data_IF_472702839335
#
_entry.id   IF_472702839335
#
_cell.length_a   1.000
_cell.length_b   1.000
_cell.length_c   1.000
_cell.angle_alpha   90.00
_cell.angle_beta   90.00
_cell.angle_gamma   90.00
#
_symmetry.space_group_name_H-M   'P 1'
#
loop_
_entity.id
_entity.type
_entity.pdbx_description
1 polymer ?
#
# COMPACT_ATOMS: atom_id res chain seq x y z
N UNK A 1 11.53 -19.26 -16.85
CA UNK A 1 12.88 -20.19 -17.77
C UNK A 1 12.80 -19.63 -19.31
N UNK A 2 13.42 -19.00 -19.65
CA UNK A 2 13.28 -18.91 -21.65
C UNK A 2 12.51 -20.01 -22.41
N UNK A 3 11.01 -20.73 -22.52
CA UNK A 3 10.67 -21.13 -22.70
C UNK A 3 10.63 -21.06 -25.06
N UNK A 4 11.35 -22.01 -25.49
CA UNK A 4 11.02 -21.98 -26.78
C UNK A 4 9.84 -22.24 -27.63
N UNK A 5 9.26 -22.50 -28.63
CA UNK A 5 8.38 -23.16 -29.37
C UNK A 5 8.49 -23.12 -30.42
N UNK A 6 8.54 -24.38 -30.97
CA UNK A 6 8.78 -24.38 -32.92
C UNK A 6 7.14 -24.81 -33.29
N UNK A 7 7.03 -23.85 -34.40
CA UNK A 7 5.64 -23.91 -34.93
C UNK A 7 5.58 -25.05 -35.80
N UNK A 8 4.42 -26.07 -35.61
CA UNK A 8 4.26 -27.24 -36.39
C UNK A 8 3.27 -26.60 -37.53
N UNK A 9 3.23 -27.44 -38.47
CA UNK A 9 1.92 -27.76 -39.31
C UNK A 9 0.06 -27.55 -38.59
N UNK A 10 -0.30 -26.17 -38.71
CA UNK A 10 -1.80 -26.22 -38.42
C UNK A 10 -1.45 -25.36 -37.33
N UNK A 11 -0.58 -24.91 -36.61
CA UNK A 11 -0.63 -23.84 -35.52
C UNK A 11 -0.57 -22.07 -35.99
N UNK A 12 -1.10 -21.25 -35.23
CA UNK A 12 -1.43 -19.70 -35.13
C UNK A 12 -0.45 -19.55 -33.82
N UNK A 13 -0.73 -18.52 -34.44
CA UNK A 13 0.09 -17.66 -32.86
C UNK A 13 -1.00 -17.78 -31.78
N UNK A 14 -2.03 -17.89 -32.30
CA UNK A 14 -3.29 -18.38 -31.23
C UNK A 14 -3.73 -19.33 -30.72
N UNK A 15 -3.51 -20.29 -31.60
CA UNK A 15 -3.54 -21.86 -30.56
C UNK A 15 -2.14 -22.10 -30.18
N UNK A 16 -1.09 -21.40 -30.82
CA UNK A 16 0.10 -21.53 -29.15
C UNK A 16 -0.12 -20.80 -28.03
N UNK A 17 -0.58 -19.76 -28.28
CA UNK A 17 -1.01 -18.74 -27.30
C UNK A 17 -2.18 -19.66 -26.33
N UNK A 18 -3.12 -20.47 -27.04
CA UNK A 18 -3.97 -21.23 -25.91
C UNK A 18 -3.21 -22.20 -25.48
N UNK A 19 -2.62 -23.09 -26.27
CA UNK A 19 -1.67 -24.15 -25.86
C UNK A 19 -1.00 -23.75 -24.43
N UNK A 20 0.07 -22.75 -24.59
CA UNK A 20 0.74 -21.88 -23.37
C UNK A 20 -0.31 -21.26 -22.19
N UNK A 21 -1.45 -21.33 -22.48
CA UNK A 21 -2.55 -20.45 -21.88
C UNK A 21 -2.04 -19.17 -21.90
N UNK A 22 -2.10 -18.21 -22.43
CA UNK A 22 -1.57 -16.97 -23.30
C UNK A 22 -3.01 -16.85 -23.66
N UNK A 23 -3.39 -15.71 -23.29
CA UNK A 23 -4.67 -15.54 -24.22
C UNK A 23 -4.62 -14.39 -25.47
N UNK A 24 -3.40 -13.81 -25.25
CA UNK A 24 -3.75 -13.20 -26.36
C UNK A 24 -2.32 -13.43 -26.90
N UNK A 25 -2.48 -13.53 -28.62
CA UNK A 25 -1.35 -13.93 -29.28
C UNK A 25 -0.36 -13.26 -29.28
N UNK A 26 -0.78 -12.16 -29.51
CA UNK A 26 -0.07 -10.50 -29.42
C UNK A 26 1.16 -10.32 -28.36
N UNK A 27 0.90 -11.04 -27.28
CA UNK A 27 1.86 -11.07 -26.44
C UNK A 27 2.83 -11.78 -26.48
N UNK A 28 2.72 -12.66 -27.16
CA UNK A 28 3.78 -13.72 -27.96
C UNK A 28 4.70 -13.53 -29.32
N UNK A 29 3.44 -12.49 -30.21
CA UNK A 29 4.50 -11.55 -30.79
C UNK A 29 5.26 -10.71 -30.36
N UNK A 30 4.81 -9.80 -29.79
CA UNK A 30 5.21 -7.98 -29.58
C UNK A 30 6.56 -8.86 -28.22
N UNK A 31 6.56 -9.65 -27.97
CA UNK A 31 7.49 -10.40 -26.78
C UNK A 31 8.85 -9.88 -27.06
N UNK A 32 9.73 -9.09 -26.19
CA UNK A 32 11.01 -8.68 -26.66
C UNK A 32 11.77 -9.73 -27.00
N UNK A 33 12.35 -10.55 -26.43
CA UNK A 33 13.11 -11.46 -27.47
C UNK A 33 12.75 -12.15 -29.12
N UNK A 34 11.37 -11.91 -29.43
CA UNK A 34 10.67 -12.50 -30.79
C UNK A 34 10.99 -11.00 -31.69
N UNK A 35 12.47 -10.25 -31.43
CA UNK A 35 12.37 -9.12 -32.17
C UNK A 35 12.41 -9.84 -33.49
N UNK A 36 13.69 -10.82 -33.60
CA UNK A 36 14.19 -11.14 -34.80
C UNK A 36 13.26 -12.08 -35.80
N UNK A 37 12.23 -12.95 -34.74
CA UNK A 37 11.22 -13.41 -35.29
C UNK A 37 10.24 -12.67 -36.23
N UNK A 38 9.87 -11.27 -35.83
CA UNK A 38 8.68 -10.12 -35.98
C UNK A 38 9.62 -9.21 -37.25
N UNK A 39 10.91 -9.23 -37.46
CA UNK A 39 11.77 -9.21 -38.43
C UNK A 39 11.68 -9.86 -39.52
N UNK A 40 11.39 -10.79 -39.54
CA UNK A 40 11.38 -11.76 -40.39
C UNK A 40 9.97 -12.16 -40.94
N UNK A 41 9.20 -12.11 -39.94
CA UNK A 41 7.29 -12.24 -40.50
C UNK A 41 6.51 -10.93 -39.39
N UNK A 42 6.89 -10.10 -39.96
CA UNK A 42 6.28 -9.10 -39.88
C UNK A 42 4.62 -8.66 -40.00
N UNK A 43 3.92 -9.82 -40.45
CA UNK A 43 2.58 -10.03 -40.61
C UNK A 43 2.37 -10.96 -39.65
N UNK A 44 1.80 -11.36 -38.36
CA UNK A 44 1.54 -12.53 -37.06
C UNK A 44 0.78 -13.37 -38.14
N UNK A 45 -0.01 -12.93 -38.89
CA UNK A 45 -0.63 -13.93 -39.44
C UNK A 45 -0.02 -15.32 -40.61
N UNK A 46 1.07 -14.85 -40.91
CA UNK A 46 1.82 -15.63 -41.55
C UNK A 46 3.12 -16.76 -41.13
N UNK A 47 2.53 -16.81 -40.05
CA UNK A 47 3.82 -18.03 -39.48
C UNK A 47 3.48 -18.67 -39.70
N UNK A 48 5.27 -19.84 -40.09
CA UNK A 48 5.61 -21.10 -40.84
C UNK A 48 5.89 -22.29 -40.13
N UNK A 49 5.39 -23.47 -40.13
CA UNK A 49 5.76 -24.48 -39.64
C UNK A 49 7.56 -24.17 -40.13
N UNK A 50 7.99 -24.87 -38.54
CA UNK A 50 9.80 -24.35 -38.41
C UNK A 50 10.20 -22.80 -37.51
N UNK A 51 9.36 -22.08 -37.94
CA UNK A 51 9.55 -20.57 -36.87
C UNK A 51 9.38 -21.55 -35.42
N UNK A 52 10.37 -20.20 -34.67
CA UNK A 52 10.71 -20.21 -33.38
C UNK A 52 10.25 -19.50 -32.73
N UNK A 53 9.37 -19.49 -32.07
CA UNK A 53 9.14 -18.30 -31.36
C UNK A 53 9.08 -18.39 -29.52
N UNK A 54 9.77 -17.52 -28.84
CA UNK A 54 9.76 -17.60 -27.71
C UNK A 54 8.45 -17.29 -26.95
N UNK A 55 8.31 -17.86 -25.60
CA UNK A 55 7.35 -17.88 -25.36
C UNK A 55 7.28 -17.38 -23.79
N UNK A 56 6.88 -16.40 -23.44
CA UNK A 56 6.43 -15.40 -22.19
C UNK A 56 6.38 -16.37 -20.96
N UNK A 57 7.13 -16.28 -20.09
CA UNK A 57 6.96 -17.14 -18.77
C UNK A 57 5.11 -16.87 -18.64
N UNK A 58 4.09 -17.88 -18.29
CA UNK A 58 3.00 -17.57 -17.87
C UNK A 58 2.89 -16.34 -17.32
N UNK A 59 2.45 -15.05 -18.21
CA UNK A 59 2.40 -13.83 -17.67
C UNK A 59 0.78 -14.26 -16.57
N UNK A 60 1.09 -14.33 -15.29
CA UNK A 60 -0.17 -14.61 -14.13
C UNK A 60 -1.22 -14.58 -14.70
N UNK A 61 -2.17 -15.78 -15.25
CA UNK A 61 -3.34 -15.89 -15.56
C UNK A 61 -4.08 -14.74 -15.56
N UNK A 62 -4.47 -13.74 -16.86
CA UNK A 62 -5.25 -12.83 -16.65
C UNK A 62 -6.61 -13.33 -16.63
N UNK A 63 -7.17 -13.46 -15.43
CA UNK A 63 -8.59 -13.45 -15.13
C UNK A 63 -9.15 -11.55 -15.60
N UNK A 64 -10.14 -12.02 -16.50
CA UNK A 64 -11.01 -10.82 -17.07
C UNK A 64 -11.23 -10.13 -15.97
N UNK A 65 -10.23 -9.70 -14.96
CA UNK A 65 -10.89 -8.95 -13.95
C UNK A 65 -9.90 -7.41 -13.87
N UNK A 66 -10.73 -6.59 -13.04
CA UNK A 66 -10.00 -4.87 -12.68
C UNK A 66 -8.93 -5.64 -12.21
N UNK A 67 -8.82 -6.51 -11.58
CA UNK A 67 -7.07 -6.60 -10.92
C UNK A 67 -5.84 -7.02 -11.61
N UNK A 68 -6.37 -8.05 -12.67
CA UNK A 68 -5.86 -8.50 -13.46
C UNK A 68 -5.39 -7.23 -14.72
N UNK A 69 -6.24 -6.42 -15.14
CA UNK A 69 -5.55 -5.52 -16.12
C UNK A 69 -4.48 -4.23 -15.15
N UNK A 70 -4.66 -4.06 -14.14
CA UNK A 70 -4.22 -3.74 -12.97
C UNK A 70 -2.60 -3.93 -12.99
N UNK A 71 -2.27 -5.39 -12.81
CA UNK A 71 -1.43 -6.16 -12.99
C UNK A 71 -0.58 -5.88 -13.83
N UNK A 72 -1.15 -5.76 -15.29
CA UNK A 72 -0.87 -5.95 -16.29
C UNK A 72 -0.02 -3.93 -16.71
N UNK A 73 -0.47 -2.92 -16.06
CA UNK A 73 0.20 -1.94 -16.28
C UNK A 73 1.04 -1.74 -15.18
N UNK A 74 0.93 -2.54 -14.18
CA UNK A 74 2.21 -2.47 -13.39
C UNK A 74 3.54 -3.01 -13.74
N UNK A 75 3.17 -4.37 -14.31
CA UNK A 75 4.20 -5.03 -14.63
C UNK A 75 5.13 -4.33 -15.87
N UNK A 76 4.33 -3.57 -16.66
CA UNK A 76 4.68 -3.17 -18.24
C UNK A 76 5.12 -1.67 -17.73
N UNK A 77 5.34 -1.22 -16.35
CA UNK A 77 5.92 -0.03 -15.75
C UNK A 77 7.33 -0.50 -15.03
N UNK A 78 7.00 -1.73 -14.52
CA UNK A 78 8.63 -2.84 -13.67
C UNK A 78 9.06 -2.95 -14.87
N UNK A 79 9.14 -3.74 -16.14
CA UNK A 79 9.68 -3.60 -16.85
C UNK A 79 10.60 -2.58 -17.00
N UNK A 80 10.49 -1.16 -17.63
CA UNK A 80 10.91 0.34 -17.95
C UNK A 80 11.10 0.17 -16.61
N UNK A 81 11.52 -0.14 -15.35
CA UNK A 81 12.06 0.14 -14.46
C UNK A 81 13.47 -0.71 -14.30
N UNK A 82 13.28 -1.33 -14.75
CA UNK A 82 14.35 -2.72 -14.65
C UNK A 82 15.46 -2.41 -15.77
N UNK A 83 14.53 -1.77 -16.84
CA UNK A 83 15.73 -1.94 -17.50
C UNK A 83 16.40 -0.08 -17.69
N UNK A 84 15.97 0.43 -16.46
CA UNK A 84 16.43 1.73 -16.38
C UNK A 84 17.42 1.15 -14.90
N UNK A 85 17.60 0.17 -14.71
CA UNK A 85 19.03 -0.65 -13.57
C UNK A 85 18.12 -0.17 -12.07
N UNK A 86 16.28 -0.01 -12.16
CA UNK A 86 15.90 0.10 -10.81
C UNK A 86 16.01 -1.45 -10.21
N UNK A 87 16.49 -0.96 -8.65
CA UNK A 87 16.66 -2.56 -7.90
C UNK A 87 15.13 -2.79 -7.45
N UNK A 88 15.41 -4.22 -6.91
CA UNK A 88 14.01 -4.68 -6.02
C UNK A 88 13.11 -3.38 -5.17
N UNK A 89 14.04 -3.22 -4.51
CA UNK A 89 13.40 -1.80 -3.56
C UNK A 89 13.27 -0.78 -4.46
N UNK A 90 13.82 -0.33 -4.92
CA UNK A 90 13.69 1.17 -5.53
C UNK A 90 12.36 0.73 -7.06
N UNK A 91 12.09 0.06 -7.24
CA UNK A 91 10.93 -0.35 -7.69
C UNK A 91 9.57 -0.56 -6.69
N UNK A 92 9.87 -1.16 -5.81
CA UNK A 92 8.69 -0.97 -4.84
C UNK A 92 8.41 0.29 -4.68
N UNK A 93 9.66 1.82 -4.23
CA UNK A 93 9.83 2.81 -4.07
C UNK A 93 8.77 3.64 -4.66
N UNK A 94 9.26 3.36 -5.97
CA UNK A 94 8.89 4.22 -7.51
C UNK A 94 7.04 4.08 -7.59
N UNK A 95 6.59 2.13 -7.32
CA UNK A 95 5.64 2.00 -7.28
C UNK A 95 4.40 3.03 -6.01
N UNK A 96 5.00 3.32 -4.89
CA UNK A 96 4.64 3.92 -3.67
C UNK A 96 4.45 5.43 -4.12
N UNK A 97 5.08 5.48 -5.11
CA UNK A 97 5.54 7.35 -5.30
C UNK A 97 4.39 7.51 -6.36
N UNK A 98 3.98 6.80 -7.35
CA UNK A 98 2.81 6.63 -7.89
C UNK A 98 1.39 7.71 -7.10
N UNK A 99 1.10 7.17 -6.19
CA UNK A 99 0.41 7.66 -5.35
C UNK A 99 0.43 8.79 -3.97
N UNK A 100 1.42 8.57 -3.69
CA UNK A 100 2.13 9.01 -2.91
C UNK A 100 3.62 9.55 -3.41
N UNK A 101 3.58 10.89 -4.17
CA UNK A 101 4.71 11.62 -4.28
C UNK A 101 5.46 11.97 -2.96
N UNK A 102 6.67 11.83 -3.72
CA UNK A 102 7.89 12.76 -2.15
C UNK A 102 7.62 14.46 -2.96
N UNK A 103 6.64 14.57 -1.97
CA UNK A 103 6.33 16.27 -1.96
C UNK A 103 7.33 17.16 -1.25
N UNK A 104 7.55 18.23 -1.70
CA UNK A 104 8.61 19.29 -0.50
C UNK A 104 8.33 19.53 0.87
N UNK A 105 9.47 19.01 1.35
CA UNK A 105 8.84 19.13 2.80
C UNK A 105 8.98 20.90 3.23
N UNK A 106 8.16 21.55 3.93
CA UNK A 106 7.89 22.76 4.46
C UNK A 106 8.47 22.71 5.63
N UNK A 107 8.86 24.18 6.30
CA UNK A 107 9.45 24.53 7.28
C UNK A 107 8.64 24.94 8.35
N UNK A 108 8.16 24.90 9.46
CA UNK A 108 7.27 25.12 10.27
C UNK A 108 8.43 25.51 11.96
N UNK A 109 8.39 26.54 12.15
CA UNK A 109 9.28 26.89 13.49
C UNK A 109 10.49 26.47 13.55
N UNK A 110 11.03 26.12 12.27
CA UNK A 110 12.75 25.55 12.04
C UNK A 110 12.61 23.71 11.93
N UNK A 111 11.13 23.88 12.18
CA UNK A 111 11.10 21.86 11.73
C UNK A 111 10.23 21.91 10.62
N UNK A 112 10.89 20.48 10.24
CA UNK A 112 10.26 20.11 8.72
C UNK A 112 9.10 19.60 8.88
N UNK A 113 8.01 20.37 8.30
CA UNK A 113 6.79 19.90 8.52
C UNK A 113 5.98 20.26 7.15
N UNK A 114 5.29 19.54 6.33
CA UNK A 114 4.22 19.64 5.55
C UNK A 114 5.27 19.40 3.98
N UNK A 115 4.11 18.70 2.94
CA UNK A 115 4.22 17.87 1.88
C UNK A 115 4.36 16.56 2.24
N UNK A 116 3.74 15.88 1.94
CA UNK A 116 3.24 14.21 2.26
C UNK A 116 4.29 13.78 2.67
N UNK A 117 4.67 13.08 4.26
CA UNK A 117 5.09 12.41 5.16
C UNK A 117 6.21 11.66 4.90
N UNK A 118 5.89 11.38 3.49
CA UNK A 118 6.81 9.86 3.41
C UNK A 118 8.56 10.30 3.16
N UNK A 119 9.06 11.35 3.08
CA UNK A 119 10.08 11.17 3.21
C UNK A 119 10.81 11.26 4.88
N UNK A 120 9.86 11.84 5.79
CA UNK A 120 10.29 11.78 7.02
C UNK A 120 10.10 9.81 7.25
N UNK A 121 8.75 9.44 7.12
CA UNK A 121 8.71 8.45 7.43
C UNK A 121 9.14 7.41 6.67
N UNK A 122 9.83 7.30 5.35
CA UNK A 122 10.72 5.94 5.21
C UNK A 122 12.05 6.76 4.52
N UNK A 123 12.81 7.67 5.52
CA UNK A 123 13.69 8.45 5.06
C UNK A 123 15.07 7.33 3.96
N UNK A 124 15.10 6.22 3.97
CA UNK A 124 15.83 5.30 2.76
C UNK A 124 14.76 5.15 2.12
N UNK A 125 14.00 5.68 1.15
CA UNK A 125 13.33 6.30 0.17
C UNK A 125 13.37 7.78 -0.53
N UNK A 126 14.25 8.54 0.40
CA UNK A 126 13.93 9.85 0.00
C UNK A 126 14.14 10.52 -1.30
N UNK A 127 15.61 9.60 -1.46
CA UNK A 127 16.47 10.07 -3.45
C UNK A 127 15.65 9.26 -3.98
N UNK A 128 14.89 8.31 -4.06
CA UNK A 128 14.17 7.47 -5.17
C UNK A 128 13.77 8.50 -5.62
N UNK A 129 13.62 8.39 -7.01
CA UNK A 129 12.52 8.99 -7.68
C UNK A 129 11.63 7.88 -9.06
N UNK A 130 10.95 8.52 -9.53
CA UNK A 130 9.69 8.05 -10.23
C UNK A 130 10.79 7.32 -11.63
N UNK A 131 10.85 6.55 -12.52
CA UNK A 131 11.96 6.12 -13.54
C UNK A 131 11.13 7.04 -14.57
N UNK A 132 12.49 7.91 -15.20
CA UNK A 132 12.07 8.55 -16.32
C UNK A 132 11.13 8.68 -17.18
N UNK A 133 11.07 7.31 -17.60
CA UNK A 133 10.69 6.78 -19.03
C UNK A 133 9.55 6.67 -18.31
N UNK A 134 8.80 6.37 -16.99
CA UNK A 134 7.22 6.55 -16.75
C UNK A 134 6.15 7.92 -16.66
N UNK A 135 7.01 9.05 -17.34
CA UNK A 135 7.00 10.48 -17.88
C UNK A 135 6.05 10.45 -19.52
N UNK A 136 7.02 9.31 -20.10
CA UNK A 136 6.54 9.61 -21.79
C UNK A 136 5.49 8.37 -22.08
N UNK A 137 4.97 8.76 -23.36
CA UNK A 137 4.27 7.43 -24.07
C UNK A 137 4.76 6.27 -24.21
N UNK A 138 4.63 5.05 -23.86
CA UNK A 138 3.25 4.47 -23.47
C UNK A 138 2.98 5.00 -21.80
N UNK A 139 4.08 4.97 -21.10
CA UNK A 139 4.15 4.63 -20.05
C UNK A 139 3.23 5.70 -18.92
N UNK A 140 3.53 6.91 -19.22
CA UNK A 140 2.56 7.53 -18.63
C UNK A 140 1.17 7.52 -18.76
N UNK A 141 0.52 6.81 -19.46
CA UNK A 141 -1.10 6.57 -19.65
C UNK A 141 -1.24 5.31 -18.69
N UNK A 142 0.09 4.26 -18.60
CA UNK A 142 -0.11 3.27 -17.51
C UNK A 142 -0.33 3.99 -16.16
N UNK A 143 0.69 4.72 -15.77
CA UNK A 143 0.82 5.25 -14.50
C UNK A 143 -0.66 6.40 -13.96
N UNK A 144 -1.21 6.94 -15.06
CA UNK A 144 -2.18 7.25 -14.76
C UNK A 144 -3.48 6.73 -14.30
N UNK A 145 -3.68 5.68 -15.81
CA UNK A 145 -4.43 4.16 -15.29
C UNK A 145 -4.20 3.84 -13.50
N UNK A 146 -2.67 3.45 -13.36
CA UNK A 146 -2.79 2.88 -11.64
C UNK A 146 -3.48 3.88 -10.92
N UNK A 147 -3.32 5.49 -11.16
CA UNK A 147 -3.76 6.02 -10.18
C UNK A 147 -5.81 6.37 -10.01
N UNK A 148 -6.25 6.04 -11.45
CA UNK A 148 -7.30 6.05 -11.66
C UNK A 148 -8.20 5.16 -10.97
N UNK A 149 -7.43 3.42 -10.83
CA UNK A 149 -7.32 2.24 -10.53
C UNK A 149 -6.90 2.15 -9.29
N UNK A 150 -6.98 2.53 -8.30
CA UNK A 150 -5.74 2.78 -6.97
C UNK A 150 -6.71 1.45 -6.23
N UNK A 151 -7.76 1.17 -6.24
CA UNK A 151 -8.17 0.01 -5.14
C UNK A 151 -8.99 -0.52 -6.06
N UNK A 152 -8.32 -1.48 -6.51
CA UNK A 152 -8.73 -2.77 -7.60
C UNK A 152 -9.47 -3.63 -6.69
N UNK A 153 -10.67 -4.58 -7.62
CA UNK A 153 -11.41 -5.20 -6.80
C UNK A 153 -10.39 -6.64 -7.02
N UNK A 154 -10.21 -7.07 -5.38
CA UNK A 154 -9.66 -8.38 -5.56
C UNK A 154 -10.49 -9.56 -4.29
N UNK A 155 -10.48 -10.54 -5.10
CA UNK A 155 -11.71 -11.73 -4.36
C UNK A 155 -12.97 -10.74 -3.75
N UNK A 156 -13.60 -10.42 -4.32
CA UNK A 156 -14.66 -9.40 -4.10
C UNK A 156 -14.48 -7.85 -2.93
N UNK A 157 -13.55 -7.98 -2.43
CA UNK A 157 -12.92 -6.80 -1.89
C UNK A 157 -11.95 -5.82 -2.61
N UNK A 158 -12.33 -4.30 -2.07
CA UNK A 158 -11.74 -3.06 -2.79
C UNK A 158 -10.22 -3.27 -2.30
N UNK A 159 -9.26 -3.05 -2.43
CA UNK A 159 -7.83 -3.00 -1.71
C UNK A 159 -6.94 -1.91 -2.31
N UNK A 160 -6.47 -0.89 -1.23
CA UNK A 160 -5.93 0.37 -1.59
C UNK A 160 -4.40 -0.22 -2.01
N UNK A 161 -4.18 -0.30 -3.01
CA UNK A 161 -2.71 -0.36 -3.83
C UNK A 161 -1.57 0.43 -3.15
N UNK A 162 -1.91 1.54 -2.88
CA UNK A 162 -1.20 2.74 -2.42
C UNK A 162 -0.54 1.96 -1.19
N UNK A 163 -1.52 1.92 -0.18
CA UNK A 163 -1.21 1.60 1.44
C UNK A 163 -0.44 -0.12 1.49
N UNK A 164 -0.63 -0.76 0.32
CA UNK A 164 0.17 -1.87 0.53
C UNK A 164 1.66 -1.55 0.01
N UNK A 165 1.81 -0.38 -1.34
CA UNK A 165 3.06 -0.01 -1.64
C UNK A 165 4.02 0.27 -0.54
N UNK A 166 3.66 1.67 -0.09
CA UNK A 166 3.90 2.57 1.15
C UNK A 166 4.20 1.97 2.38
N UNK A 167 3.45 0.22 2.06
CA UNK A 167 4.03 -0.53 4.02
C UNK A 167 4.72 -1.08 3.03
N UNK A 168 4.66 -1.58 2.24
CA UNK A 168 5.91 -2.12 1.72
C UNK A 168 7.80 -1.57 1.13
N UNK A 169 8.02 -0.42 1.47
CA UNK A 169 8.55 0.27 0.79
C UNK A 169 9.19 0.35 2.45
N UNK A 170 7.99 0.87 3.34
CA UNK A 170 8.20 1.26 4.87
C UNK A 170 9.01 -0.04 5.48
N UNK A 171 8.26 -1.48 5.48
CA UNK A 171 8.69 -1.98 5.72
C UNK A 171 9.94 -3.11 5.48
N UNK A 172 10.87 -2.76 4.03
CA UNK A 172 11.90 -2.87 3.36
C UNK A 172 12.86 -2.00 3.74
N UNK A 173 12.64 -1.01 4.12
CA UNK A 173 13.41 0.40 4.84
C UNK A 173 13.03 0.92 6.40
N UNK A 174 13.45 -0.68 6.94
CA UNK A 174 12.99 -0.08 8.65
C UNK A 174 13.77 1.16 9.13
N UNK A 175 12.96 1.68 9.95
CA UNK A 175 13.65 3.09 10.78
C UNK A 175 12.75 3.15 12.03
N UNK A 176 13.67 3.71 12.77
CA UNK A 176 13.01 4.18 14.08
C UNK A 176 12.63 6.19 13.61
N UNK A 177 11.83 6.15 13.85
CA UNK A 177 10.86 7.85 13.59
C UNK A 177 11.03 8.69 15.00
N UNK A 178 11.82 9.45 14.81
CA UNK A 178 12.15 10.59 15.83
C UNK A 178 11.74 11.74 15.27
N UNK A 179 10.38 12.38 15.60
CA UNK A 179 10.46 13.95 15.27
C UNK A 179 10.55 14.74 16.44
N UNK A 180 11.61 15.88 16.01
CA UNK A 180 11.75 16.74 17.46
C UNK A 180 10.75 17.83 16.99
N UNK A 181 9.75 18.36 17.39
CA UNK A 181 8.78 19.59 17.17
C UNK A 181 9.17 21.10 18.54
N UNK A 182 9.07 22.00 18.17
CA UNK A 182 9.72 23.09 18.77
C UNK A 182 8.36 22.74 19.92
N UNK A 183 9.25 22.74 21.12
CA UNK A 183 7.44 22.95 22.24
C UNK A 183 7.12 21.92 22.20
N UNK A 184 6.81 20.43 21.84
CA UNK A 184 6.95 19.30 22.21
C UNK A 184 7.38 18.16 22.44
N UNK A 185 6.90 17.20 22.97
CA UNK A 185 7.90 15.95 23.19
C UNK A 185 8.18 15.56 21.80
N UNK A 186 9.32 14.81 21.77
CA UNK A 186 9.89 14.06 20.56
C UNK A 186 9.01 13.38 20.30
N UNK A 187 7.98 12.87 18.99
CA UNK A 187 7.50 11.34 18.39
C UNK A 187 8.24 10.62 18.49
N UNK A 188 8.08 9.44 18.66
CA UNK A 188 9.19 8.68 18.60
C UNK A 188 8.63 7.25 18.44
N UNK A 189 8.04 6.92 16.91
CA UNK A 189 7.48 5.55 16.92
C UNK A 189 8.27 4.48 16.72
N UNK A 190 8.65 3.19 16.86
CA UNK A 190 9.05 2.36 17.40
C UNK A 190 9.27 1.63 16.17
N UNK A 191 8.80 1.64 15.30
CA UNK A 191 8.37 1.17 13.49
C UNK A 191 7.96 2.55 12.58
N UNK A 192 8.93 2.86 11.53
CA UNK A 192 8.20 3.43 10.24
C UNK A 192 7.03 2.65 9.46
N UNK A 193 6.85 1.02 9.75
CA UNK A 193 6.43 0.88 8.06
C UNK A 193 4.96 0.54 9.49
N UNK A 194 4.79 0.07 10.88
CA UNK A 194 3.52 1.01 11.49
C UNK A 194 2.81 2.65 11.27
N UNK A 195 4.10 3.20 11.42
CA UNK A 195 3.35 4.72 11.33
C UNK A 195 3.04 5.19 9.51
N UNK A 196 3.76 4.58 8.88
CA UNK A 196 3.28 3.92 7.38
C UNK A 196 1.78 3.59 6.91
N UNK A 197 1.82 2.70 8.05
CA UNK A 197 0.07 2.05 7.75
C UNK A 197 -0.47 1.98 8.56
N UNK A 198 -1.31 1.26 9.42
CA UNK A 198 -2.47 1.04 10.27
C UNK A 198 -2.70 1.49 11.78
N UNK A 199 -1.25 1.86 12.07
CA UNK A 199 -0.94 2.70 13.08
C UNK A 199 -0.83 4.50 12.16
N UNK A 200 -0.38 4.47 11.91
CA UNK A 200 -0.66 5.91 11.07
C UNK A 200 -2.30 6.46 10.49
N UNK A 201 -3.03 5.63 10.02
CA UNK A 201 -4.12 5.38 9.68
C UNK A 201 -5.03 5.85 10.98
N UNK A 202 -5.29 4.90 11.93
CA UNK A 202 -5.55 5.03 12.84
C UNK A 202 -5.20 5.95 13.66
N UNK A 203 -4.15 6.98 13.93
CA UNK A 203 -3.66 8.16 14.40
C UNK A 203 -4.65 9.16 13.43
N UNK A 204 -4.96 9.21 12.85
CA UNK A 204 -5.35 9.88 11.54
C UNK A 204 -6.77 10.21 12.58
N UNK A 205 -7.79 8.55 12.47
CA UNK A 205 -9.21 8.66 12.87
C UNK A 205 -9.18 9.61 14.51
N UNK A 206 -7.92 9.15 15.40
CA UNK A 206 -7.59 9.77 16.53
C UNK A 206 -8.02 11.53 16.41
N UNK A 207 -6.90 11.76 15.62
CA UNK A 207 -6.25 13.40 15.29
C UNK A 207 -7.68 14.28 14.56
N UNK A 208 -8.41 13.53 13.70
CA UNK A 208 -9.74 14.37 13.23
C UNK A 208 -11.14 14.27 14.22
N UNK A 209 -10.60 13.19 15.17
CA UNK A 209 -12.36 13.40 16.33
C UNK A 209 -12.22 13.79 16.98
N UNK A 210 -10.53 14.65 17.66
CA UNK A 210 -10.24 15.73 18.83
C UNK A 210 -10.90 16.79 18.62
N UNK A 211 -11.03 17.55 17.52
CA UNK A 211 -11.85 18.86 16.75
C UNK A 211 -13.22 18.82 17.14
N UNK A 212 -13.51 18.06 16.77
CA UNK A 212 -15.11 17.58 16.29
C UNK A 212 -15.93 17.24 17.82
N UNK A 213 -14.95 16.62 18.69
CA UNK A 213 -15.80 15.70 20.20
C UNK A 213 -16.18 17.10 21.04
N UNK A 214 -16.36 18.18 20.96
CA UNK A 214 -16.69 18.63 21.62
C UNK A 214 -17.70 18.91 22.64
N UNK A 215 -18.47 18.01 22.67
CA UNK A 215 -19.84 17.65 23.99
C UNK A 215 -20.21 16.18 23.77
N UNK A 216 -19.43 14.98 24.08
CA UNK A 216 -19.63 14.05 24.39
C UNK A 216 -19.20 13.55 25.74
N UNK A 217 -19.66 13.64 26.89
CA UNK A 217 -19.17 13.08 27.97
C UNK A 217 -19.94 11.57 28.24
N UNK A 218 -18.54 10.91 27.62
CA UNK A 218 -18.88 9.02 27.52
C UNK A 218 -19.00 8.46 29.00
N UNK A 219 -19.89 8.79 29.77
CA UNK A 219 -20.10 7.92 30.98
C UNK A 219 -21.52 7.11 30.82
N UNK A 220 -21.67 6.01 29.97
CA UNK A 220 -22.78 5.26 29.92
C UNK A 220 -23.47 4.26 28.63
N UNK A 221 -23.46 4.89 27.43
CA UNK A 221 -23.96 4.01 26.69
C UNK A 221 -22.62 2.97 25.80
N UNK A 222 -23.25 2.14 25.28
CA UNK A 222 -22.37 1.50 24.64
C UNK A 222 -22.27 1.97 22.99
N UNK A 223 -22.83 2.81 22.94
CA UNK A 223 -23.36 3.23 21.32
C UNK A 223 -22.26 4.12 20.76
N UNK A 224 -21.93 3.22 19.58
CA UNK A 224 -20.88 4.22 19.16
C UNK A 224 -20.99 5.59 18.77
N UNK A 225 -20.13 6.76 18.78
CA UNK A 225 -20.01 8.16 19.20
C UNK A 225 -20.08 7.99 16.90
N UNK A 226 -21.16 8.24 16.42
CA UNK A 226 -21.54 8.50 15.42
C UNK A 226 -20.75 9.70 14.61
N UNK A 227 -19.95 10.43 14.98
CA UNK A 227 -18.49 11.13 14.99
C UNK A 227 -17.23 10.22 14.89
N UNK A 228 -16.42 9.33 15.92
CA UNK A 228 -16.22 8.51 16.07
C UNK A 228 -15.88 7.19 14.64
N UNK A 229 -17.28 7.11 14.69
CA UNK A 229 -17.20 6.55 13.17
C UNK A 229 -17.37 6.74 11.86
N UNK A 230 -17.56 8.02 11.97
CA UNK A 230 -17.25 8.30 10.54
C UNK A 230 -16.04 8.75 10.39
N UNK A 231 -15.29 9.49 11.36
CA UNK A 231 -13.60 9.73 11.28
C UNK A 231 -12.73 8.10 11.08
N UNK A 232 -13.11 7.43 11.74
CA UNK A 232 -13.09 5.98 11.45
C UNK A 232 -13.35 5.66 9.43
N UNK A 233 -14.61 5.82 9.48
CA UNK A 233 -14.94 5.37 7.93
C UNK A 233 -13.78 6.23 6.51
N UNK A 234 -14.05 7.46 7.30
CA UNK A 234 -12.79 8.84 6.60
C UNK A 234 -11.35 8.38 6.25
N UNK A 235 -11.21 7.84 7.30
CA UNK A 235 -9.06 7.84 7.91
C UNK A 235 -8.91 6.47 7.87
N UNK A 236 -9.57 5.44 7.91
CA UNK A 236 -9.25 4.31 8.17
C UNK A 236 -10.37 2.96 7.26
N UNK A 237 -10.32 3.71 5.96
CA UNK A 237 -11.60 2.84 5.33
C UNK A 237 -11.10 1.67 5.01
N UNK A 238 -11.99 0.71 4.65
CA UNK A 238 -11.70 -0.84 4.97
C UNK A 238 -10.69 -1.10 3.50
N UNK A 239 -10.40 0.05 2.50
CA UNK A 239 -9.46 -0.22 1.46
C UNK A 239 -8.41 -0.65 1.62
N UNK A 240 -8.46 0.91 2.80
CA UNK A 240 -7.20 1.33 3.21
C UNK A 240 -6.09 0.05 4.27
N UNK A 241 -7.39 -0.19 5.10
CA UNK A 241 -6.98 -1.38 6.28
C UNK A 241 -6.40 -2.67 5.41
N UNK A 242 -6.96 -3.41 4.67
CA UNK A 242 -6.46 -4.30 3.48
C UNK A 242 -5.39 -4.26 2.72
N UNK A 243 -5.14 -2.72 2.44
CA UNK A 243 -3.82 -2.52 2.11
C UNK A 243 -2.62 -2.15 2.91
N UNK A 244 -3.06 -1.95 4.02
CA UNK A 244 -2.44 -1.76 5.17
C UNK A 244 -1.93 -3.64 5.95
N UNK A 245 -2.44 -4.36 5.94
CA UNK A 245 -2.43 -5.86 6.30
C UNK A 245 -1.92 -6.03 5.34
N UNK A 246 -2.04 -6.58 4.15
CA UNK A 246 -1.50 -7.02 2.76
C UNK A 246 -0.05 -6.67 2.97
N UNK A 247 0.37 -5.37 3.15
CA UNK A 247 2.20 -4.68 3.39
C UNK A 247 2.34 -5.84 4.81
N UNK A 248 1.99 -6.65 5.51
CA UNK A 248 2.28 -7.56 6.51
C UNK A 248 2.67 -8.71 5.71
N UNK A 249 1.69 -9.48 5.29
CA UNK A 249 1.73 -10.57 5.20
C UNK A 249 2.22 -10.74 3.48
N UNK A 250 2.10 -10.32 2.81
CA UNK A 250 2.49 -10.56 1.57
C UNK A 250 4.72 -10.97 1.36
N UNK A 251 4.48 -11.70 1.27
CA UNK A 251 6.11 -12.59 1.40
C UNK A 251 6.40 -12.26 0.14
N UNK A 252 7.74 -11.79 -0.02
CA UNK A 252 8.55 -10.81 -1.01
C UNK A 252 10.10 -11.57 -1.08
N UNK A 253 9.87 -12.39 -2.57
CA UNK A 253 11.58 -13.21 -2.56
C UNK A 253 12.26 -11.67 -3.62
N UNK A 254 12.85 -10.95 -3.43
CA UNK A 254 13.75 -10.21 -4.64
C UNK A 254 14.62 -10.88 -5.72
N UNK A 255 14.21 -12.45 -5.99
CA UNK A 255 14.54 -12.78 -7.02
C UNK A 255 13.45 -12.72 -8.24
N UNK A 256 12.29 -12.82 -7.50
CA UNK A 256 10.85 -12.46 -8.45
C UNK A 256 10.87 -11.05 -8.57
N UNK A 257 10.15 -10.71 -9.65
CA UNK A 257 8.95 -8.81 -9.68
C UNK A 257 8.45 -8.66 -8.90
N UNK A 258 8.17 -7.60 -8.59
CA UNK A 258 7.55 -7.10 -7.44
C UNK A 258 5.69 -7.66 -7.98
N UNK A 259 5.32 -7.13 -9.28
CA UNK A 259 4.32 -7.49 -10.06
C UNK A 259 4.26 -9.67 -9.54
N UNK A 260 5.24 -10.29 -9.78
CA UNK A 260 5.12 -11.53 -9.33
C UNK A 260 4.55 -11.96 -8.08
N UNK A 261 5.38 -11.03 -7.15
CA UNK A 261 5.20 -11.59 -5.88
C UNK A 261 3.58 -10.95 -5.52
N UNK A 262 2.91 -9.73 -5.42
CA UNK A 262 1.88 -9.39 -5.85
C UNK A 262 1.00 -10.54 -6.23
N UNK A 263 1.14 -11.07 -7.03
CA UNK A 263 0.39 -12.25 -8.02
C UNK A 263 0.46 -13.62 -7.08
N UNK A 264 1.75 -13.76 -7.01
CA UNK A 264 1.69 -15.26 -5.98
C UNK A 264 1.28 -14.96 -4.96
N UNK A 265 1.13 -13.90 -4.06
CA UNK A 265 0.46 -13.65 -2.84
C UNK A 265 -1.41 -13.68 -3.11
N UNK A 266 -1.48 -12.59 -4.25
CA UNK A 266 -2.85 -12.19 -4.24
C UNK A 266 -3.52 -13.76 -5.42
N UNK A 267 -3.04 -14.67 -5.57
CA UNK A 267 -3.64 -15.60 -6.38
C UNK A 267 -3.33 -17.03 -5.49
N UNK A 268 -3.04 -17.11 -4.78
CA UNK A 268 -2.89 -18.43 -3.90
C UNK A 268 -3.86 -18.99 -3.70
N UNK A 269 -4.63 -19.94 -3.64
CA UNK A 269 -5.84 -20.76 -3.27
C UNK A 269 -5.52 -21.17 -2.34
N UNK A 270 -5.00 -20.91 -1.37
CA UNK A 270 -4.92 -21.73 0.13
C UNK A 270 -4.11 -20.63 1.45
N UNK A 271 -2.85 -20.24 0.55
CA UNK A 271 -2.25 -18.98 1.35
C UNK A 271 -2.93 -17.76 0.93
N UNK A 272 -1.79 -16.51 1.39
CA UNK A 272 -1.93 -15.37 1.34
C UNK A 272 -2.94 -14.23 1.75
N UNK A 273 -3.88 -14.12 0.60
CA UNK A 273 -4.99 -13.07 0.76
C UNK A 273 -6.22 -14.18 1.61
N UNK A 274 -6.00 -15.47 1.32
CA UNK A 274 -7.28 -16.13 2.80
C UNK A 274 -6.59 -16.46 3.66
N UNK A 275 -5.53 -15.96 4.14
CA UNK A 275 -5.22 -16.28 5.57
C UNK A 275 -4.59 -14.71 5.70
N UNK A 276 -4.85 -13.62 5.86
CA UNK A 276 -4.26 -12.63 5.25
C UNK A 276 -4.53 -11.85 7.05
N UNK A 277 -5.61 -12.11 7.33
CA UNK A 277 -6.38 -11.33 8.81
C UNK A 277 -5.42 -12.39 9.71
N UNK A 278 -5.42 -14.02 9.37
CA UNK A 278 -4.55 -14.80 10.70
C UNK A 278 -3.63 -14.58 10.53
N UNK A 279 -2.81 -14.43 9.59
CA UNK A 279 -1.20 -13.72 9.53
C UNK A 279 -1.02 -12.75 10.15
N UNK A 280 -1.83 -11.39 9.50
CA UNK A 280 -1.76 -10.32 10.04
C UNK A 280 -1.51 -10.22 11.86
N UNK A 281 -2.60 -11.13 12.43
CA UNK A 281 -3.12 -10.94 13.81
C UNK A 281 -1.75 -11.87 14.35
N UNK A 282 -1.14 -12.81 13.73
CA UNK A 282 0.03 -13.80 14.56
C UNK A 282 1.26 -12.46 14.30
N UNK A 283 1.79 -11.88 13.26
CA UNK A 283 2.69 -10.86 12.78
C UNK A 283 2.57 -9.73 14.15
N UNK A 284 1.68 -9.36 14.02
CA UNK A 284 1.88 -7.93 14.56
C UNK A 284 1.34 -8.34 16.20
N UNK A 285 0.71 -9.10 16.78
CA UNK A 285 0.24 -9.53 18.25
C UNK A 285 -0.47 -8.80 19.05
N UNK A 286 -1.34 -8.34 17.88
CA UNK A 286 -2.57 -7.15 18.31
C UNK A 286 -3.27 -7.62 19.69
N UNK A 287 -3.46 -8.93 20.02
CA UNK A 287 -3.99 -9.48 20.94
C UNK A 287 -3.14 -9.44 22.33
N UNK A 288 -1.78 -9.24 22.22
CA UNK A 288 -0.89 -9.11 23.44
C UNK A 288 -0.92 -8.11 24.03
N UNK A 289 -1.24 -8.16 25.46
CA UNK A 289 -1.43 -6.94 26.38
C UNK A 289 -0.22 -5.90 26.42
N UNK A 290 1.13 -6.22 26.35
CA UNK A 290 2.31 -5.63 26.07
C UNK A 290 2.34 -4.91 24.52
N UNK A 291 1.98 -5.55 23.80
CA UNK A 291 1.55 -5.11 21.99
C UNK A 291 0.56 -3.78 21.96
N UNK A 292 -0.67 -3.92 22.69
CA UNK A 292 -1.64 -3.15 22.71
C UNK A 292 -1.80 -1.89 23.72
N UNK A 293 -0.44 -1.59 24.87
CA UNK A 293 0.12 -1.02 25.37
C UNK A 293 1.33 -0.18 24.48
N UNK A 294 1.95 -0.57 23.71
CA UNK A 294 2.68 -0.06 22.99
C UNK A 294 1.73 0.57 21.61
N UNK A 295 1.24 -0.18 21.20
CA UNK A 295 0.40 0.84 20.13
C UNK A 295 -0.30 1.91 20.83
N UNK A 296 -1.18 2.00 21.65
CA UNK A 296 -1.67 3.09 22.14
C UNK A 296 -0.86 4.82 22.15
N UNK A 297 0.54 4.09 22.82
CA UNK A 297 1.50 5.55 22.76
C UNK A 297 1.62 5.83 21.33
N UNK A 298 1.90 4.61 20.28
CA UNK A 298 1.85 4.86 19.15
C UNK A 298 0.71 5.52 18.22
N UNK A 299 -0.46 5.11 18.17
CA UNK A 299 -1.31 5.95 17.77
C UNK A 299 -1.50 7.89 18.72
N UNK A 300 -1.30 7.51 19.90
CA UNK A 300 -1.37 8.90 19.94
C UNK A 300 0.07 9.94 19.69
N UNK A 301 1.19 9.73 19.52
CA UNK A 301 2.07 9.81 18.66
C UNK A 301 1.70 10.24 17.08
N UNK A 302 1.44 9.10 16.33
CA UNK A 302 0.96 9.18 15.31
C UNK A 302 -0.40 10.55 14.95
N UNK A 303 -0.94 10.65 16.04
CA UNK A 303 -2.47 11.41 16.04
C UNK A 303 -1.44 12.91 16.42
N UNK A 304 -1.26 12.97 17.19
CA UNK A 304 0.39 14.22 16.96
C UNK A 304 0.57 14.84 15.52
N UNK A 305 1.71 13.43 15.13
CA UNK A 305 2.38 13.64 13.76
C UNK A 305 1.01 14.04 12.88
N UNK A 306 0.02 13.83 12.64
CA UNK A 306 -0.80 13.95 11.58
C UNK A 306 -1.79 15.85 11.99
N UNK A 307 -1.93 15.96 13.50
CA UNK A 307 -1.99 17.38 13.72
C UNK A 307 -1.30 18.23 13.26
N UNK A 308 0.15 18.05 13.41
CA UNK A 308 1.33 18.78 13.01
C UNK A 308 1.14 19.09 11.27
N UNK A 309 1.25 17.73 10.94
CA UNK A 309 0.98 17.89 9.21
C UNK A 309 -0.34 18.86 8.62
N UNK A 310 -1.14 18.57 9.48
CA UNK A 310 -2.56 18.94 8.62
C UNK A 310 -2.84 20.47 9.17
N UNK A 311 -1.97 21.55 9.57
CA UNK A 311 -1.77 22.68 10.53
C UNK A 311 -2.74 22.45 11.45
N UNK A 312 -3.63 21.45 12.20
CA UNK A 312 -3.77 21.73 13.57
C UNK A 312 -3.15 22.24 14.64
N UNK A 313 -1.99 22.87 14.35
CA UNK A 313 -1.43 23.40 15.78
C UNK A 313 -1.88 23.94 16.82
N UNK A 314 -3.09 24.65 16.87
CA UNK A 314 -3.80 24.63 17.51
C UNK A 314 -4.48 23.84 18.41
N UNK A 315 -4.29 22.81 17.87
CA UNK A 315 -5.12 21.76 18.68
C UNK A 315 -3.90 20.63 19.89
N UNK A 316 -3.09 20.93 18.71
CA UNK A 316 -1.70 20.26 19.24
C UNK A 316 -1.51 21.24 20.45
N UNK A 317 -1.48 22.21 20.35
CA UNK A 317 -1.39 22.92 21.20
C UNK A 317 -1.68 23.03 22.50
N UNK A 318 -3.49 22.56 22.72
CA UNK A 318 -4.46 22.57 23.57
C UNK A 318 -4.35 21.38 24.04
N UNK A 319 -3.37 20.34 23.64
CA UNK A 319 -3.63 18.95 23.99
C UNK A 319 -2.15 19.40 25.32
N UNK A 320 -1.42 20.04 25.39
CA UNK A 320 -0.34 20.20 26.01
C UNK A 320 -0.50 21.79 26.97
N UNK A 321 -1.70 22.22 26.93
CA UNK A 321 -2.31 23.75 27.95
C UNK A 321 -2.29 22.70 29.28
N UNK A 322 -2.08 22.92 30.42
CA UNK A 322 -2.76 22.44 31.62
C UNK A 322 -3.87 23.33 31.74
N UNK A 323 -5.08 21.97 31.99
CA UNK A 323 -6.46 22.43 31.81
C UNK A 323 -6.70 23.76 33.11
N UNK A 324 -7.03 25.29 32.66
CA UNK A 324 -6.92 25.84 33.42
C UNK A 324 -8.52 25.91 34.18
N UNK A 325 -9.61 25.01 34.14
CA UNK A 325 -10.66 25.13 34.85
C UNK A 325 -10.43 23.80 34.92
N UNK A 326 -11.24 23.76 36.19
CA UNK A 326 -12.02 22.13 36.50
C UNK A 326 -12.92 21.73 36.25
N UNK A 327 -13.70 22.39 35.03
CA UNK A 327 -14.77 22.02 34.86
C UNK A 327 -14.47 21.69 32.75
N UNK A 328 -13.55 21.50 32.70
CA UNK A 328 -13.05 20.90 31.37
C UNK A 328 -12.49 19.58 31.41
N UNK A 329 -12.53 18.72 31.00
CA UNK A 329 -12.02 17.24 30.58
C UNK A 329 -10.82 17.52 30.09
N UNK A 330 -10.12 17.04 30.19
CA UNK A 330 -8.26 16.90 30.13
C UNK A 330 -8.29 16.35 28.23
N UNK A 331 -7.71 17.33 26.93
CA UNK A 331 -8.32 16.91 25.66
C UNK A 331 -7.29 15.57 25.88
N UNK A 332 -6.22 15.52 26.25
CA UNK A 332 -5.58 13.82 26.31
C UNK A 332 -6.30 12.45 27.14
N UNK A 333 -7.22 13.20 27.97
CA UNK A 333 -8.65 12.22 28.34
C UNK A 333 -9.29 11.10 26.97
N UNK A 334 -9.61 12.84 25.79
CA UNK A 334 -10.62 12.34 24.94
C UNK A 334 -9.60 12.02 23.91
N UNK A 335 -8.70 12.00 23.99
CA UNK A 335 -7.59 11.23 22.88
C UNK A 335 -7.40 9.40 23.40
N UNK A 336 -7.17 9.72 24.50
CA UNK A 336 -6.87 8.16 25.16
C UNK A 336 -8.29 7.56 24.81
N UNK A 337 -9.27 8.01 25.34
CA UNK A 337 -10.73 7.28 25.23
C UNK A 337 -11.06 6.67 23.50
N UNK A 338 -10.68 7.73 22.69
CA UNK A 338 -10.92 7.53 21.18
C UNK A 338 -9.30 6.31 20.60
N UNK A 339 -8.56 6.58 21.25
CA UNK A 339 -7.44 5.15 20.89
C UNK A 339 -7.84 4.00 21.26
N UNK A 340 -8.19 3.89 22.61
CA UNK A 340 -8.73 2.68 23.08
C UNK A 340 -9.61 2.41 22.37
N UNK A 341 -11.11 3.21 22.31
CA UNK A 341 -12.20 2.68 20.80
C UNK A 341 -11.76 2.08 19.55
N UNK A 342 -10.70 2.86 18.84
CA UNK A 342 -10.44 2.85 17.57
C UNK A 342 -9.61 1.71 17.38
N UNK A 343 -8.69 1.07 18.51
CA UNK A 343 -8.33 0.00 18.56
C UNK A 343 -8.88 -1.66 18.90
N UNK A 344 -9.32 -0.95 19.86
CA UNK A 344 -10.65 -2.40 19.74
C UNK A 344 -11.45 -2.71 18.48
N UNK A 345 -12.09 -1.58 18.12
CA UNK A 345 -12.77 -1.74 16.70
C UNK A 345 -12.15 -2.65 15.46
N UNK A 346 -10.88 -1.51 15.61
CA UNK A 346 -10.33 -2.50 14.41
C UNK A 346 -9.61 -4.01 14.59
N UNK A 347 -8.83 -4.37 16.21
CA UNK A 347 -8.69 -5.86 16.24
C UNK A 347 -9.51 -6.70 16.24
N UNK A 348 -11.29 -6.32 16.91
CA UNK A 348 -12.54 -6.69 16.44
C UNK A 348 -12.87 -7.37 15.41
N UNK A 349 -12.22 -6.34 14.30
CA UNK A 349 -12.84 -5.83 12.62
C UNK A 349 -11.63 -7.72 11.95
N UNK A 350 -10.85 -7.12 13.08
CA UNK A 350 -9.52 -7.97 12.49
C UNK A 350 -9.79 -9.60 12.91
N UNK A 351 -10.62 -9.60 14.01
CA UNK A 351 -10.55 -11.11 14.69
C UNK A 351 -12.00 -11.68 13.90
N UNK A 352 -13.10 -10.71 13.81
CA UNK A 352 -14.17 -11.31 13.11
C UNK A 352 -13.53 -11.93 11.66
N UNK A 353 -12.82 -10.80 10.89
CA UNK A 353 -12.46 -11.62 9.66
C UNK A 353 -11.59 -12.92 9.72
N UNK A 354 -10.82 -12.83 10.42
CA UNK A 354 -9.79 -14.30 10.89
C UNK A 354 -10.60 -15.63 10.92
N UNK A 355 -11.48 -15.24 11.53
CA UNK A 355 -12.88 -16.40 11.95
C UNK A 355 -13.39 -17.06 11.18
N UNK A 356 -13.36 -16.40 10.03
CA UNK A 356 -14.15 -16.54 8.34
C UNK A 356 -12.62 -17.18 7.14
N UNK A 357 -11.77 -17.49 7.55
CA UNK A 357 -10.52 -17.62 6.57
C UNK A 357 -10.59 -19.26 7.16
#
# INVERSE_FOLDING_TARGET
>A
MIQRHTVRPGESLSTIASKYGIRRWEHIYQYPLNKAFRERTPNASLIRPGDVVIIPDKSPSRQDTPFGDYLEQLFALEEAAIRQQYSFLDRITAFRLIRYPNTPVRQYGGTTLGGGPWPLIIPGAAQVQMPSSWRESPHRERVQFLRDHSNPVIHGAKVDMGHVFAGLDARLRPSRLRLTLTGIPAIEMRSNHEAATYVGDLGSVVAHYGPSAARTLWKKAKVPDLVLQKAYSDWASEEDMLGNIDSYCLPLAPAKTVTQNLLDYYLDPVQGVRKRFSTFLETVRLTQPETRQALDREMFQAALLVLAGDKLMGELYLLFQPSGSMVQVPKTLLYAEAIQWTLEHFTEWCQQRARKE
#
